data_IF_145640436033
#
_entry.id   IF_145640436033
#
_cell.length_a   1.000
_cell.length_b   1.000
_cell.length_c   1.000
_cell.angle_alpha   90.00
_cell.angle_beta   90.00
_cell.angle_gamma   90.00
#
_symmetry.space_group_name_H-M   'P 1'
#
loop_
_entity.id
_entity.type
_entity.pdbx_description
1 polymer ?
#
# COMPACT_ATOMS: atom_id res chain seq x y z
N UNK A 1 -10.70 -41.83 71.87
CA UNK A 1 -11.64 -41.22 70.59
C UNK A 1 -11.06 -39.94 69.89
N UNK A 2 -10.53 -39.76 69.02
CA UNK A 2 -9.86 -38.71 68.29
C UNK A 2 -10.84 -37.97 67.44
N UNK A 3 -10.32 -36.22 67.31
CA UNK A 3 -11.00 -35.20 66.86
C UNK A 3 -10.49 -35.95 64.98
N UNK A 4 -11.26 -35.54 64.43
CA UNK A 4 -10.98 -35.18 63.13
C UNK A 4 -11.28 -34.21 62.63
N UNK A 5 -9.97 -33.29 62.17
CA UNK A 5 -9.57 -32.10 61.38
C UNK A 5 -9.69 -32.02 60.18
N UNK A 6 -10.41 -31.05 59.42
CA UNK A 6 -10.65 -30.36 58.12
C UNK A 6 -9.36 -31.18 57.45
N UNK A 7 -9.60 -31.34 56.35
CA UNK A 7 -8.26 -30.68 55.08
C UNK A 7 -9.58 -30.44 53.83
N UNK A 8 -8.99 -29.36 53.54
CA UNK A 8 -9.41 -28.43 52.49
C UNK A 8 -8.43 -28.40 51.25
N UNK A 9 -8.31 -28.90 50.47
CA UNK A 9 -7.46 -29.04 49.39
C UNK A 9 -7.97 -27.23 48.50
N UNK A 10 -6.66 -26.77 48.93
CA UNK A 10 -6.11 -25.12 47.98
C UNK A 10 -5.43 -25.66 47.16
N UNK A 11 -6.46 -25.58 45.75
CA UNK A 11 -5.60 -25.56 44.57
C UNK A 11 -4.43 -24.44 43.76
N UNK A 12 -3.39 -24.52 44.58
CA UNK A 12 -2.78 -23.27 44.20
C UNK A 12 -2.43 -23.47 42.68
N UNK A 13 -2.56 -22.14 41.81
CA UNK A 13 -2.59 -21.63 40.84
C UNK A 13 -1.06 -21.10 40.89
N UNK A 14 -0.56 -21.56 39.96
CA UNK A 14 0.94 -21.59 39.70
C UNK A 14 1.15 -20.15 38.66
N UNK A 15 1.78 -19.56 38.91
CA UNK A 15 1.69 -18.10 38.09
C UNK A 15 2.57 -17.98 37.25
N UNK A 16 2.54 -17.12 36.10
CA UNK A 16 2.93 -17.51 34.64
C UNK A 16 4.18 -17.28 34.52
N UNK A 17 5.54 -18.71 33.95
CA UNK A 17 6.51 -18.48 33.99
C UNK A 17 6.80 -17.52 33.39
N UNK A 18 8.05 -16.51 34.20
CA UNK A 18 8.76 -15.36 33.14
C UNK A 18 9.20 -16.04 32.16
N UNK A 19 9.10 -14.70 31.06
CA UNK A 19 9.48 -15.34 29.41
C UNK A 19 11.61 -15.72 29.66
N UNK A 20 12.08 -16.13 29.35
CA UNK A 20 13.57 -16.17 29.02
C UNK A 20 14.13 -15.19 27.94
N UNK A 21 15.06 -14.21 28.70
CA UNK A 21 15.39 -12.75 28.01
C UNK A 21 16.37 -13.28 27.37
N UNK A 22 15.93 -12.95 25.93
CA UNK A 22 17.45 -13.22 25.24
C UNK A 22 18.13 -12.34 25.03
N UNK A 23 19.57 -12.69 24.63
CA UNK A 23 20.49 -11.50 24.45
C UNK A 23 20.53 -10.96 23.05
N UNK A 24 20.37 -9.98 23.06
CA UNK A 24 20.08 -9.17 21.87
C UNK A 24 21.23 -9.00 21.16
N UNK A 25 22.64 -9.12 21.94
CA UNK A 25 24.13 -9.08 20.86
C UNK A 25 24.06 -10.45 20.62
N UNK A 26 23.87 -11.11 20.70
CA UNK A 26 23.96 -12.20 19.63
C UNK A 26 23.38 -12.11 18.32
N UNK A 27 22.03 -11.20 18.32
CA UNK A 27 21.53 -11.22 17.10
C UNK A 27 22.96 -10.93 16.20
N UNK A 28 23.10 -11.47 14.80
CA UNK A 28 23.84 -10.47 13.67
C UNK A 28 23.53 -9.05 13.42
N UNK A 29 22.30 -8.90 13.33
CA UNK A 29 22.05 -7.54 12.85
C UNK A 29 22.23 -6.55 13.86
N UNK A 30 22.10 -6.40 15.31
CA UNK A 30 22.83 -6.15 16.16
C UNK A 30 24.05 -5.30 16.06
N UNK A 31 25.51 -6.10 15.38
CA UNK A 31 26.81 -5.98 15.31
C UNK A 31 26.35 -4.75 13.45
N UNK A 32 25.40 -5.04 13.27
CA UNK A 32 25.19 -4.54 11.54
C UNK A 32 24.43 -2.98 11.93
N UNK A 33 23.18 -2.98 12.86
CA UNK A 33 22.88 -1.82 13.39
C UNK A 33 23.81 -0.69 13.88
N UNK A 34 24.96 -1.41 14.65
CA UNK A 34 25.59 -0.28 15.40
C UNK A 34 26.22 0.51 14.46
N UNK A 35 26.97 -0.63 13.64
CA UNK A 35 28.06 -0.22 12.41
C UNK A 35 27.16 1.27 11.68
N UNK A 36 25.89 0.70 11.17
CA UNK A 36 25.12 1.67 10.16
C UNK A 36 24.47 2.86 11.50
N UNK A 37 24.04 2.73 12.70
CA UNK A 37 23.82 3.49 12.83
C UNK A 37 25.09 4.76 13.68
N UNK A 38 26.29 4.16 13.33
CA UNK A 38 27.11 4.85 13.52
C UNK A 38 27.19 5.70 12.59
N UNK A 39 27.26 6.18 11.37
CA UNK A 39 27.68 6.46 9.99
C UNK A 39 26.08 7.56 9.60
N UNK A 40 25.17 6.94 10.55
CA UNK A 40 24.17 7.94 10.14
C UNK A 40 24.18 9.08 10.49
N UNK A 41 23.49 10.00 9.53
CA UNK A 41 23.58 11.51 10.55
C UNK A 41 22.59 12.37 11.55
N UNK A 42 22.48 13.29 11.78
CA UNK A 42 21.87 13.66 13.22
C UNK A 42 20.61 13.64 12.89
N UNK A 43 20.11 14.30 11.71
CA UNK A 43 18.56 13.96 11.37
C UNK A 43 18.21 12.65 11.56
N UNK A 44 18.57 11.49 10.99
CA UNK A 44 18.32 10.10 11.14
C UNK A 44 18.05 9.38 12.29
N UNK A 45 19.22 9.88 13.26
CA UNK A 45 19.41 10.04 14.84
C UNK A 45 18.33 10.22 15.37
N UNK A 46 17.85 11.78 15.59
CA UNK A 46 16.71 11.97 16.19
C UNK A 46 15.45 11.29 15.49
N UNK A 47 14.90 11.02 14.38
CA UNK A 47 14.06 10.47 13.74
C UNK A 47 13.93 8.75 14.86
N UNK A 48 15.02 8.44 14.77
CA UNK A 48 15.35 7.04 15.32
C UNK A 48 14.64 6.97 17.13
N UNK A 49 15.74 7.93 18.13
CA UNK A 49 15.14 8.00 19.06
C UNK A 49 14.15 8.46 19.44
N UNK A 50 13.37 9.32 18.46
CA UNK A 50 11.67 9.44 18.91
C UNK A 50 10.86 8.38 18.48
N UNK A 51 11.19 7.61 17.46
CA UNK A 51 10.20 6.54 17.45
C UNK A 51 10.88 5.57 18.59
N UNK A 52 12.05 4.96 19.21
CA UNK A 52 11.97 4.18 20.57
C UNK A 52 11.45 4.81 21.09
N UNK A 53 11.52 6.05 21.89
CA UNK A 53 10.27 6.53 22.46
C UNK A 53 9.28 6.26 22.57
N UNK A 54 8.62 6.59 21.75
CA UNK A 54 7.27 6.37 21.42
C UNK A 54 6.45 4.41 21.50
N UNK A 55 7.42 3.80 21.08
CA UNK A 55 7.62 2.70 21.04
C UNK A 55 7.63 2.04 21.95
N UNK A 56 8.08 2.48 23.24
CA UNK A 56 8.48 1.92 24.66
C UNK A 56 6.64 1.45 25.15
N UNK A 57 5.87 2.75 24.53
CA UNK A 57 4.09 2.35 25.31
C UNK A 57 3.45 3.61 23.93
N UNK A 58 3.03 2.88 22.99
CA UNK A 58 2.27 3.96 22.17
C UNK A 58 0.77 4.07 22.30
N UNK A 59 0.25 3.52 23.15
CA UNK A 59 -0.85 3.56 24.33
C UNK A 59 -1.09 5.07 24.95
N UNK A 60 -0.04 4.86 25.84
CA UNK A 60 0.82 6.38 26.72
C UNK A 60 0.92 7.77 25.59
N UNK A 61 1.88 7.09 24.10
CA UNK A 61 1.33 8.37 23.56
C UNK A 61 0.60 9.19 23.03
N UNK A 62 -0.34 7.78 22.37
CA UNK A 62 -1.81 8.37 21.84
C UNK A 62 -2.61 9.00 22.49
N UNK A 63 -2.24 8.66 23.84
CA UNK A 63 -3.68 9.45 25.26
C UNK A 63 -2.84 10.76 25.14
N UNK A 64 -1.97 11.05 25.00
CA UNK A 64 -1.07 12.40 25.08
C UNK A 64 -1.06 12.94 24.11
N UNK A 65 -1.34 12.56 22.74
CA UNK A 65 -1.65 13.22 21.25
C UNK A 65 -3.19 14.10 21.51
N UNK A 66 -3.80 13.03 22.42
CA UNK A 66 -5.18 13.18 22.26
C UNK A 66 -5.93 14.17 23.31
N UNK A 67 -4.38 14.53 24.74
CA UNK A 67 -4.59 15.25 25.76
C UNK A 67 -4.12 16.82 25.42
N UNK A 68 -3.61 16.95 24.15
CA UNK A 68 -2.76 18.10 23.86
C UNK A 68 -3.31 19.08 23.85
N UNK A 69 -4.76 19.37 23.11
CA UNK A 69 -5.70 20.31 22.31
C UNK A 69 -5.08 20.52 21.01
N UNK A 70 -3.74 20.22 20.86
CA UNK A 70 -2.54 20.76 19.42
C UNK A 70 -2.37 20.03 18.29
N UNK A 71 -3.31 18.99 18.48
CA UNK A 71 -3.11 17.54 17.54
C UNK A 71 -3.72 17.77 16.43
N UNK A 72 -3.68 17.63 15.00
CA UNK A 72 -4.07 18.32 13.67
C UNK A 72 -4.93 17.49 13.17
N UNK A 73 -5.91 17.67 12.55
CA UNK A 73 -6.69 16.46 11.69
C UNK A 73 -6.24 15.60 10.71
N UNK A 74 -6.06 14.96 11.36
CA UNK A 74 -5.93 13.36 11.49
C UNK A 74 -6.55 12.18 11.65
N UNK A 75 -6.60 10.99 10.63
CA UNK A 75 -7.23 9.90 11.42
C UNK A 75 -6.67 8.99 12.46
N UNK A 76 -7.51 8.87 13.27
CA UNK A 76 -7.57 8.32 14.99
C UNK A 76 -6.82 7.02 14.55
N UNK A 77 -7.12 6.08 13.47
CA UNK A 77 -6.11 5.09 13.78
C UNK A 77 -4.86 5.19 13.11
N UNK A 78 -4.36 6.06 12.25
CA UNK A 78 -3.55 6.05 11.47
C UNK A 78 -2.00 6.88 12.66
N UNK A 79 -2.34 7.00 13.68
CA UNK A 79 -1.43 7.79 14.14
C UNK A 79 -0.49 6.55 15.25
N UNK A 80 -0.80 5.63 15.10
CA UNK A 80 0.13 4.64 15.46
C UNK A 80 1.36 4.16 14.41
N UNK A 81 0.63 4.23 13.41
CA UNK A 81 1.60 4.19 12.04
C UNK A 81 3.00 5.60 11.51
N UNK A 82 2.22 6.69 12.13
CA UNK A 82 3.06 8.13 12.32
C UNK A 82 3.92 7.58 13.77
N UNK A 83 3.65 7.53 14.35
CA UNK A 83 4.58 7.25 15.58
C UNK A 83 5.94 6.23 15.31
N UNK A 84 5.34 5.60 15.04
CA UNK A 84 6.40 4.28 14.55
C UNK A 84 7.49 4.44 13.58
N UNK A 85 6.93 5.72 12.83
CA UNK A 85 7.21 6.69 11.44
C UNK A 85 7.05 5.21 10.18
N UNK A 86 6.30 4.91 10.50
CA UNK A 86 5.75 3.69 9.07
C UNK A 86 4.70 4.40 7.95
N UNK A 87 5.10 3.41 6.88
CA UNK A 87 4.43 4.16 5.58
C UNK A 87 2.71 4.34 6.09
N UNK A 88 2.34 5.45 5.92
CA UNK A 88 0.55 6.35 5.81
C UNK A 88 0.14 6.09 4.37
N UNK A 89 -0.84 5.24 4.60
CA UNK A 89 -1.64 4.86 3.37
C UNK A 89 -2.82 6.54 3.03
N UNK A 90 -2.44 7.10 1.95
CA UNK A 90 -2.91 8.66 2.07
C UNK A 90 -4.38 8.53 1.47
N UNK A 91 -5.15 7.42 1.03
CA UNK A 91 -6.50 7.07 0.87
C UNK A 91 -6.86 7.00 2.08
N UNK A 92 -6.57 6.39 3.34
CA UNK A 92 -6.92 6.86 4.19
C UNK A 92 -7.26 8.11 5.16
N UNK A 93 -5.93 8.72 4.86
CA UNK A 93 -5.92 10.12 5.13
C UNK A 93 -6.99 11.17 4.44
N UNK A 94 -7.71 10.78 3.06
CA UNK A 94 -8.15 11.55 2.44
C UNK A 94 -9.82 11.21 3.03
N UNK A 95 -9.75 9.89 3.38
CA UNK A 95 -11.00 9.29 3.69
C UNK A 95 -11.36 10.17 5.04
N UNK A 96 -10.94 11.34 5.27
CA UNK A 96 -11.21 12.02 6.25
C UNK A 96 -12.26 13.45 5.89
N UNK A 97 -11.93 13.57 4.53
CA UNK A 97 -12.12 14.91 3.94
C UNK A 97 -13.39 14.63 2.87
N UNK A 98 -12.49 13.12 2.32
CA UNK A 98 -13.01 13.40 0.74
C UNK A 98 -13.39 11.42 0.76
N UNK A 99 -14.37 11.14 0.20
CA UNK A 99 -14.81 10.20 -0.31
C UNK A 99 -14.22 9.67 -1.70
N UNK A 100 -13.93 10.11 -2.52
CA UNK A 100 -13.13 10.35 -3.44
C UNK A 100 -11.72 9.91 -3.55
N UNK A 101 -11.44 8.63 -4.55
CA UNK A 101 -9.67 8.26 -4.18
C UNK A 101 -9.11 9.07 -5.36
N UNK A 102 -7.53 9.40 -4.70
CA UNK A 102 -6.67 9.86 -5.10
C UNK A 102 -6.82 9.69 -6.51
N UNK A 103 -6.63 10.72 -7.22
CA UNK A 103 -6.40 10.40 -8.97
C UNK A 103 -5.63 11.22 -9.68
N UNK A 104 -5.31 12.37 -8.59
CA UNK A 104 -4.23 13.30 -9.60
C UNK A 104 -3.96 14.54 -7.94
N UNK A 105 -3.08 15.56 -9.02
CA UNK A 105 -2.45 16.39 -8.24
C UNK A 105 -3.33 16.68 -6.53
N UNK A 106 -4.13 17.70 -7.24
CA UNK A 106 -4.47 18.89 -5.83
C UNK A 106 -5.00 17.47 -5.11
N UNK A 107 -6.13 16.21 -4.89
CA UNK A 107 -6.32 15.71 -3.90
C UNK A 107 -4.86 14.22 -3.46
N UNK A 108 -3.98 14.32 -4.05
CA UNK A 108 -2.67 13.81 -3.76
C UNK A 108 -2.09 14.82 -2.64
N UNK A 109 -2.11 15.89 -3.07
CA UNK A 109 -1.44 17.55 -2.31
C UNK A 109 -1.78 17.42 -1.26
N UNK A 110 -3.05 17.55 -1.13
CA UNK A 110 -4.45 17.49 0.75
C UNK A 110 -4.21 16.39 1.28
N UNK A 111 -3.77 15.34 0.79
CA UNK A 111 -3.86 14.08 1.61
C UNK A 111 -2.25 14.57 2.47
N UNK A 112 -1.36 14.63 1.44
CA UNK A 112 -0.08 14.65 1.67
C UNK A 112 0.17 15.53 2.79
N UNK A 113 -0.75 16.82 2.58
CA UNK A 113 -0.29 18.14 4.06
C UNK A 113 -0.82 17.29 5.15
N UNK A 114 -1.83 16.97 5.11
CA UNK A 114 -2.75 16.07 6.08
C UNK A 114 -1.46 14.79 6.89
N UNK A 115 -1.17 14.34 5.87
CA UNK A 115 -0.07 13.48 6.81
C UNK A 115 1.17 14.13 7.12
N UNK A 116 1.72 14.90 6.30
CA UNK A 116 3.05 15.85 6.75
C UNK A 116 2.77 17.00 7.94
N UNK A 117 1.53 17.30 7.79
CA UNK A 117 1.16 18.12 9.47
C UNK A 117 1.26 17.16 10.66
N UNK A 118 0.67 15.64 10.74
CA UNK A 118 0.56 14.55 11.78
C UNK A 118 2.24 14.26 12.10
N UNK A 119 2.82 13.97 10.57
CA UNK A 119 4.32 13.63 11.20
C UNK A 119 5.38 14.86 11.62
N UNK A 120 5.02 16.30 11.03
CA UNK A 120 5.69 16.98 11.46
C UNK A 120 5.38 17.86 13.48
N UNK A 121 4.22 17.23 13.65
CA UNK A 121 3.72 17.60 14.91
C UNK A 121 4.45 16.56 15.80
N UNK A 122 4.55 15.06 15.45
CA UNK A 122 5.12 13.95 16.16
C UNK A 122 6.70 14.52 16.33
N UNK A 123 7.56 14.76 14.53
CA UNK A 123 8.99 14.90 14.71
C UNK A 123 8.88 16.37 13.71
N UNK A 124 8.72 17.33 14.77
CA UNK A 124 9.68 18.60 14.60
C UNK A 124 10.40 19.14 13.52
N UNK A 125 11.15 18.57 13.49
CA UNK A 125 13.19 18.93 12.65
C UNK A 125 12.71 18.60 11.45
N UNK A 126 11.30 17.00 10.79
CA UNK A 126 11.46 17.07 9.56
C UNK A 126 10.65 17.62 8.73
N UNK A 127 10.01 18.75 9.33
CA UNK A 127 9.33 19.42 8.42
C UNK A 127 10.41 20.11 6.96
N UNK A 128 11.37 20.22 7.31
CA UNK A 128 11.99 20.59 6.35
C UNK A 128 11.96 19.96 4.53
N UNK A 129 12.37 18.42 5.35
CA UNK A 129 12.50 17.09 4.20
C UNK A 129 10.99 17.04 3.76
N UNK A 130 9.93 16.79 4.39
CA UNK A 130 8.55 16.44 4.29
C UNK A 130 8.32 17.64 2.84
N UNK A 131 8.61 18.78 3.17
CA UNK A 131 8.43 19.97 2.10
C UNK A 131 8.81 19.75 0.89
N UNK A 132 10.44 19.52 0.72
CA UNK A 132 11.10 18.89 -0.43
C UNK A 132 10.90 17.96 -0.87
N UNK A 133 9.92 16.75 0.21
CA UNK A 133 9.53 15.67 -0.47
C UNK A 133 8.30 16.26 -1.53
N UNK A 134 7.15 17.15 -1.14
CA UNK A 134 6.12 17.63 -1.67
C UNK A 134 6.35 18.07 -3.17
N UNK A 135 7.66 19.27 -3.06
CA UNK A 135 8.01 20.26 -3.92
C UNK A 135 8.51 19.04 -5.04
N UNK A 136 9.16 18.22 -4.84
CA UNK A 136 9.75 16.86 -5.74
C UNK A 136 8.42 16.37 -6.33
N UNK A 137 7.57 15.62 -5.59
CA UNK A 137 5.90 14.95 -6.33
C UNK A 137 5.05 15.98 -7.27
N UNK A 138 4.87 17.55 -6.39
CA UNK A 138 4.34 18.32 -7.22
C UNK A 138 5.14 18.77 -8.62
N UNK A 139 6.86 18.81 -8.65
CA UNK A 139 7.38 19.17 -10.01
C UNK A 139 6.94 17.69 -10.85
N UNK A 140 7.01 16.35 -10.44
CA UNK A 140 6.84 15.67 -11.55
C UNK A 140 5.16 15.59 -11.98
N UNK A 141 4.18 16.06 -10.92
CA UNK A 141 3.04 16.72 -11.74
C UNK A 141 2.67 17.90 -12.76
N UNK A 142 3.73 18.32 -12.55
CA UNK A 142 3.49 19.66 -13.10
C UNK A 142 4.75 19.77 -14.92
N UNK A 143 5.34 18.62 -14.61
CA UNK A 143 6.16 18.36 -15.75
C UNK A 143 5.57 17.33 -16.47
N UNK A 144 4.97 16.46 -16.18
CA UNK A 144 4.97 15.29 -16.77
C UNK A 144 2.84 15.50 -17.01
N UNK A 145 2.71 14.94 -18.42
CA UNK A 145 1.68 14.84 -18.81
C UNK A 145 0.54 14.16 -18.20
N UNK A 146 -0.83 14.46 -17.96
CA UNK A 146 -1.54 13.78 -17.26
C UNK A 146 -1.81 12.27 -17.67
N UNK A 147 -1.81 11.73 -18.32
CA UNK A 147 -1.71 10.16 -18.83
C UNK A 147 -0.04 9.33 -17.74
N UNK A 148 0.71 10.14 -17.43
CA UNK A 148 1.85 9.46 -16.01
C UNK A 148 1.05 9.64 -14.66
N UNK A 149 0.06 10.56 -14.55
CA UNK A 149 -0.33 10.78 -13.27
C UNK A 149 -0.52 9.80 -11.96
N UNK A 150 -0.81 8.75 -13.05
CA UNK A 150 -1.37 7.35 -12.17
C UNK A 150 -0.29 6.69 -11.67
N UNK A 151 1.24 6.89 -12.62
CA UNK A 151 2.26 5.92 -12.40
C UNK A 151 3.30 6.99 -11.27
N UNK A 152 2.87 8.28 -11.13
CA UNK A 152 3.45 9.34 -10.18
C UNK A 152 2.84 8.65 -8.78
N UNK A 153 1.78 8.95 -8.95
CA UNK A 153 1.02 8.18 -7.27
C UNK A 153 1.57 6.61 -7.02
N UNK A 154 1.50 5.89 -8.04
CA UNK A 154 2.58 4.35 -7.64
C UNK A 154 3.99 5.02 -7.39
N UNK A 155 4.94 5.92 -8.08
CA UNK A 155 6.29 5.70 -7.42
C UNK A 155 6.33 6.85 -6.17
N UNK A 156 5.32 7.46 -5.71
CA UNK A 156 4.85 8.21 -4.65
C UNK A 156 4.52 7.33 -3.63
N UNK A 157 3.60 6.31 -3.68
CA UNK A 157 3.37 5.25 -2.67
C UNK A 157 4.79 3.92 -2.23
N UNK A 158 5.21 3.62 -3.53
CA UNK A 158 6.25 2.92 -3.08
C UNK A 158 7.73 3.50 -2.36
N UNK A 159 7.90 4.77 -2.80
CA UNK A 159 9.25 5.61 -2.01
C UNK A 159 8.48 5.99 -0.54
N UNK A 160 7.32 6.04 -0.21
CA UNK A 160 6.54 6.66 1.21
C UNK A 160 6.78 5.13 2.16
N UNK A 161 6.68 3.60 1.06
CA UNK A 161 6.59 2.62 1.44
C UNK A 161 8.18 2.33 2.05
N UNK A 162 9.04 2.51 1.10
CA UNK A 162 10.08 2.39 1.39
C UNK A 162 10.65 3.65 2.60
N UNK A 163 10.28 4.38 2.78
CA UNK A 163 10.74 4.97 3.67
C UNK A 163 10.37 4.40 5.41
N UNK A 164 8.96 4.12 5.20
CA UNK A 164 8.04 3.44 6.54
C UNK A 164 9.35 1.88 6.58
N UNK A 165 9.56 1.62 5.73
CA UNK A 165 10.25 0.08 6.60
C UNK A 165 12.29 0.53 6.59
N UNK A 166 12.76 1.56 6.27
CA UNK A 166 14.07 1.59 5.87
C UNK A 166 14.30 2.93 7.20
N UNK A 167 15.04 3.02 8.44
CA UNK A 167 15.29 3.86 9.16
C UNK A 167 16.38 5.04 8.37
N UNK A 168 17.10 4.35 7.76
CA UNK A 168 18.04 5.11 7.22
C UNK A 168 17.79 5.99 5.92
N UNK A 169 16.77 6.35 5.64
CA UNK A 169 16.65 6.98 4.95
C UNK A 169 15.39 8.58 5.13
N UNK A 170 15.80 9.26 4.41
CA UNK A 170 14.76 10.68 4.81
C UNK A 170 14.16 11.37 3.60
N UNK A 171 13.05 12.06 3.54
CA UNK A 171 12.39 12.28 2.33
C UNK A 171 12.98 13.44 1.27
N UNK A 172 14.06 13.74 1.63
CA UNK A 172 15.38 14.82 1.09
C UNK A 172 15.98 14.06 0.62
N UNK A 173 16.51 13.01 0.70
CA UNK A 173 17.56 12.01 0.03
C UNK A 173 17.73 11.47 -1.13
N UNK A 174 17.00 12.62 -2.44
CA UNK A 174 16.67 11.90 -3.94
C UNK A 174 17.87 11.46 -4.57
N UNK A 175 19.48 11.53 -4.32
CA UNK A 175 20.48 11.35 -4.56
C UNK A 175 20.55 9.70 -4.39
N UNK A 176 20.21 9.22 -3.39
CA UNK A 176 19.73 7.27 -3.29
C UNK A 176 19.79 6.83 -4.11
N UNK A 177 20.37 5.65 -4.43
CA UNK A 177 20.18 4.77 -5.20
C UNK A 177 19.06 4.50 -5.59
N UNK A 178 17.95 4.10 -4.63
CA UNK A 178 16.93 3.57 -4.35
C UNK A 178 15.62 4.51 -5.10
N UNK A 179 16.04 5.66 -5.04
CA UNK A 179 14.93 6.70 -5.51
C UNK A 179 15.03 6.81 -6.85
N UNK A 180 16.70 6.90 -7.42
CA UNK A 180 16.78 6.65 -9.25
C UNK A 180 16.08 5.00 -9.64
N UNK A 181 16.26 4.01 -8.90
CA UNK A 181 15.45 2.87 -9.18
C UNK A 181 13.77 3.05 -9.42
N UNK A 182 13.99 3.47 -8.43
CA UNK A 182 11.79 3.81 -8.03
C UNK A 182 11.47 4.83 -9.37
N UNK A 183 12.50 6.06 -9.86
CA UNK A 183 11.85 6.85 -10.76
C UNK A 183 11.64 6.27 -12.40
N UNK A 184 12.81 5.59 -12.14
CA UNK A 184 13.23 4.51 -13.87
C UNK A 184 12.15 3.70 -14.09
N UNK A 185 11.69 2.38 -12.41
CA UNK A 185 10.76 1.79 -12.52
C UNK A 185 9.41 2.26 -12.95
N UNK A 186 8.66 3.53 -12.75
CA UNK A 186 7.43 3.95 -13.11
C UNK A 186 7.68 5.05 -13.62
N UNK A 187 8.74 5.64 -13.52
CA UNK A 187 8.67 7.19 -14.70
C UNK A 187 9.01 7.22 -16.09
N UNK A 188 10.07 6.59 -16.22
CA UNK A 188 10.62 6.06 -17.67
C UNK A 188 9.43 5.39 -18.22
N UNK A 189 9.64 5.83 -19.58
CA UNK A 189 8.63 4.93 -20.57
C UNK A 189 9.03 3.06 -20.85
N UNK A 190 10.43 3.15 -20.59
CA UNK A 190 10.84 1.56 -20.75
C UNK A 190 10.96 1.11 -19.24
N UNK A 191 10.42 1.52 -18.35
CA UNK A 191 10.20 1.24 -16.82
C UNK A 191 9.14 -0.02 -17.21
N UNK A 192 9.05 -1.00 -15.69
CA UNK A 192 8.16 -2.14 -16.08
C UNK A 192 6.78 -1.56 -15.48
N UNK A 193 6.77 -0.40 -14.95
CA UNK A 193 5.29 0.10 -14.45
C UNK A 193 5.11 1.08 -15.37
N UNK A 194 5.79 1.57 -16.69
CA UNK A 194 5.35 2.35 -17.49
C UNK A 194 4.73 1.62 -18.63
N UNK A 195 4.55 0.30 -18.77
CA UNK A 195 3.94 -0.58 -20.06
C UNK A 195 2.33 0.20 -20.30
N UNK A 196 2.70 1.17 -21.40
CA UNK A 196 1.94 1.96 -22.71
C UNK A 196 1.87 0.65 -23.29
N UNK A 197 0.58 0.23 -23.26
CA UNK A 197 0.13 -1.14 -24.33
C UNK A 197 0.19 -0.31 -25.74
N UNK A 198 1.35 0.15 -26.37
CA UNK A 198 1.71 0.16 -27.57
C UNK A 198 1.57 -0.99 -28.26
N UNK A 199 1.12 -1.74 -28.65
CA UNK A 199 0.83 -2.98 -28.93
C UNK A 199 1.80 -3.21 -29.82
N UNK A 200 3.05 -4.38 -29.48
CA UNK A 200 3.60 -5.51 -30.42
C UNK A 200 3.45 -6.74 -29.19
N UNK A 201 3.76 -7.40 -29.49
CA UNK A 201 2.99 -8.87 -29.00
C UNK A 201 4.75 -9.41 -28.59
N UNK A 202 5.52 -10.18 -27.03
CA UNK A 202 5.58 -11.25 -27.52
C UNK A 202 5.02 -12.10 -25.32
N UNK A 203 3.98 -12.77 -25.74
CA UNK A 203 3.60 -13.79 -24.78
C UNK A 203 4.45 -14.25 -23.86
N UNK A 204 4.87 -13.75 -22.34
CA UNK A 204 5.04 -14.90 -21.72
C UNK A 204 4.49 -15.95 -21.19
N UNK A 205 4.86 -17.36 -21.44
CA UNK A 205 3.78 -17.79 -21.46
C UNK A 205 3.65 -18.75 -19.89
N UNK A 206 2.61 -18.08 -19.77
CA UNK A 206 1.80 -19.16 -18.09
C UNK A 206 1.80 -20.67 -18.46
N UNK A 207 2.26 -21.54 -17.42
CA UNK A 207 2.45 -23.03 -17.60
C UNK A 207 1.15 -23.50 -17.97
N UNK A 208 -0.09 -23.31 -17.84
CA UNK A 208 -1.01 -23.85 -17.97
C UNK A 208 -1.97 -23.33 -19.40
N UNK A 209 -1.91 -24.51 -20.61
CA UNK A 209 -2.77 -23.93 -21.14
C UNK A 209 -4.62 -23.82 -20.69
N UNK A 210 -5.22 -22.42 -20.72
CA UNK A 210 -6.65 -22.80 -20.41
C UNK A 210 -7.51 -23.15 -21.11
N UNK A 211 -7.98 -24.06 -21.23
CA UNK A 211 -9.16 -24.57 -22.04
C UNK A 211 -10.11 -23.67 -22.70
N UNK A 212 -9.70 -23.26 -23.63
CA UNK A 212 -10.41 -22.00 -24.02
C UNK A 212 -12.26 -21.83 -24.57
N UNK A 213 -11.61 -23.61 -25.03
CA UNK A 213 -13.26 -23.61 -25.98
C UNK A 213 -14.80 -23.87 -25.63
N UNK A 214 -14.66 -23.98 -24.03
CA UNK A 214 -15.52 -23.44 -23.20
C UNK A 214 -16.19 -22.07 -23.00
N UNK A 215 -15.27 -21.40 -23.63
CA UNK A 215 -16.00 -19.60 -23.48
C UNK A 215 -16.56 -19.33 -24.53
N UNK A 216 -17.31 -17.82 -24.83
CA UNK A 216 -17.61 -17.34 -25.85
C UNK A 216 -16.91 -16.37 -26.27
N UNK A 217 -17.03 -16.37 -27.24
CA UNK A 217 -15.97 -15.59 -28.23
C UNK A 217 -16.41 -13.97 -28.11
N UNK A 218 -16.19 -13.46 -27.69
CA UNK A 218 -16.14 -11.35 -27.43
C UNK A 218 -16.15 -10.91 -29.14
N UNK A 219 -14.93 -11.60 -29.57
CA UNK A 219 -15.04 -10.85 -30.99
C UNK A 219 -16.31 -11.02 -32.17
N UNK A 220 -16.23 -12.42 -32.02
CA UNK A 220 -17.65 -12.45 -32.83
C UNK A 220 -19.05 -12.12 -32.22
N UNK A 221 -18.80 -11.53 -31.08
CA UNK A 221 -20.02 -10.72 -30.30
C UNK A 221 -20.10 -9.41 -31.24
N UNK A 222 -18.66 -8.89 -31.36
CA UNK A 222 -18.34 -7.41 -31.99
C UNK A 222 -18.22 -7.96 -33.45
N UNK A 223 -18.51 -8.40 -34.16
CA UNK A 223 -18.77 -8.98 -35.16
C UNK A 223 -16.92 -8.66 -35.90
N UNK A 224 -16.40 -9.26 -35.36
CA UNK A 224 -14.79 -8.86 -35.60
C UNK A 224 -14.17 -10.97 -35.54
N UNK A 225 -14.98 -11.31 -35.84
CA UNK A 225 -14.69 -13.34 -36.02
C UNK A 225 -15.02 -13.82 -36.52
N UNK A 226 -14.71 -14.62 -37.65
CA UNK A 226 -15.35 -15.11 -38.84
C UNK A 226 -15.28 -16.73 -38.29
N UNK A 227 -16.38 -17.71 -38.52
CA UNK A 227 -16.13 -18.61 -38.35
C UNK A 227 -14.62 -19.48 -38.38
N UNK A 228 -14.31 -19.28 -40.07
CA UNK A 228 -13.06 -19.71 -40.79
C UNK A 228 -11.22 -19.21 -40.17
N UNK A 229 -11.58 -18.63 -39.20
CA UNK A 229 -10.53 -17.72 -38.25
C UNK A 229 -10.30 -19.40 -37.73
N UNK A 230 -10.28 -20.12 -37.35
CA UNK A 230 -9.88 -21.38 -36.60
C UNK A 230 -10.20 -21.18 -34.93
N UNK A 231 -11.30 -20.37 -34.91
CA UNK A 231 -11.26 -19.60 -33.35
C UNK A 231 -11.73 -21.09 -32.73
N UNK A 232 -11.20 -21.20 -31.53
CA UNK A 232 -11.46 -22.48 -30.42
C UNK A 232 -13.08 -22.06 -29.77
N UNK A 233 -13.22 -20.37 -29.85
CA UNK A 233 -14.00 -20.20 -28.81
C UNK A 233 -15.85 -20.28 -28.91
N UNK A 234 -16.46 -20.71 -28.91
CA UNK A 234 -18.30 -20.68 -28.99
C UNK A 234 -18.55 -19.36 -29.49
N UNK A 235 -18.88 -19.45 -30.81
CA UNK A 235 -19.81 -18.29 -31.71
C UNK A 235 -21.21 -18.99 -31.44
N UNK A 236 -21.45 -18.29 -30.19
CA UNK A 236 -22.88 -18.01 -30.21
C UNK A 236 -23.31 -17.09 -29.70
N UNK A 237 -24.06 -16.23 -29.52
CA UNK A 237 -24.67 -14.69 -28.77
C UNK A 237 -24.20 -14.43 -27.21
N UNK A 238 -23.71 -13.51 -27.29
CA UNK A 238 -23.62 -13.16 -25.21
C UNK A 238 -25.20 -12.71 -24.67
N UNK A 239 -26.10 -12.69 -26.00
CA UNK A 239 -27.25 -11.88 -24.72
C UNK A 239 -28.24 -13.31 -25.02
N UNK A 240 -28.93 -13.69 -26.35
CA UNK A 240 -29.73 -15.01 -25.96
C UNK A 240 -29.10 -16.21 -26.38
N UNK A 241 -27.88 -16.49 -26.21
CA UNK A 241 -27.08 -17.66 -26.31
C UNK A 241 -27.33 -18.81 -27.73
N UNK A 242 -27.90 -18.06 -28.85
CA UNK A 242 -28.21 -18.68 -30.17
C UNK A 242 -26.94 -18.65 -30.69
N UNK A 243 -26.54 -19.35 -31.42
CA UNK A 243 -25.62 -19.68 -33.20
C UNK A 243 -26.11 -18.65 -34.43
N UNK A 244 -25.11 -18.35 -35.00
CA UNK A 244 -25.58 -18.02 -36.07
C UNK A 244 -25.85 -16.10 -36.34
N UNK A 245 -25.41 -15.58 -34.98
CA UNK A 245 -25.31 -14.01 -34.81
C UNK A 245 -24.39 -13.82 -33.35
N UNK A 246 -23.64 -12.42 -33.63
CA UNK A 246 -22.94 -11.76 -32.52
C UNK A 246 -23.90 -11.05 -31.86
N UNK A 247 -23.47 -10.42 -30.73
CA UNK A 247 -24.46 -9.74 -29.59
C UNK A 247 -24.98 -8.26 -30.23
N UNK A 248 -23.86 -8.05 -31.42
CA UNK A 248 -24.02 -6.76 -32.02
C UNK A 248 -25.13 -6.68 -32.83
N UNK A 249 -25.41 -7.85 -33.68
CA UNK A 249 -26.60 -7.98 -34.09
C UNK A 249 -27.81 -8.94 -33.73
N UNK A 250 -28.15 -8.79 -32.25
CA UNK A 250 -28.46 -9.34 -31.79
C UNK A 250 -30.41 -8.67 -31.76
N UNK A 251 -31.38 -9.58 -32.43
CA UNK A 251 -32.72 -8.92 -32.18
C UNK A 251 -33.42 -8.99 -30.90
N UNK A 252 -33.12 -10.14 -30.13
CA UNK A 252 -33.50 -10.58 -28.95
C UNK A 252 -32.61 -9.55 -27.99
N UNK A 253 -33.03 -8.29 -27.93
CA UNK A 253 -32.62 -7.22 -26.95
C UNK A 253 -33.34 -7.04 -25.68
N UNK A 254 -33.43 -8.14 -24.90
CA UNK A 254 -34.24 -7.94 -23.38
C UNK A 254 -34.73 -9.13 -22.84
N UNK A 255 -34.11 -9.69 -21.85
CA UNK A 255 -34.58 -10.70 -20.98
C UNK A 255 -33.54 -11.04 -20.06
N UNK A 256 -32.94 -10.24 -19.02
CA UNK A 256 -31.97 -10.82 -18.42
C UNK A 256 -32.56 -11.48 -17.33
N UNK A 257 -33.14 -13.37 -17.60
CA UNK A 257 -33.12 -13.99 -16.30
C UNK A 257 -32.26 -14.05 -15.26
N UNK A 258 -32.38 -13.61 -14.60
CA UNK A 258 -31.78 -13.63 -13.39
C UNK A 258 -32.04 -14.76 -12.61
N UNK A 259 -30.87 -15.62 -12.63
CA UNK A 259 -31.12 -17.34 -11.83
C UNK A 259 -30.83 -16.57 -10.48
N UNK A 260 -31.94 -16.68 -9.39
CA UNK A 260 -31.38 -17.00 -7.98
C UNK A 260 -30.44 -18.38 -7.62
N UNK A 261 -30.02 -18.08 -6.83
CA UNK A 261 -29.07 -19.28 -6.33
C UNK A 261 -29.51 -19.34 -4.79
N UNK A 262 -30.28 -20.50 -4.66
CA UNK A 262 -30.21 -21.24 -3.78
C UNK A 262 -28.91 -22.55 -4.19
#
# INVERSE_FOLDING_TARGET
PAKESEDRSELEVQPPSKRVKQDISEFRWAAESFIKNSVLSEKHKAVIRKVDNYSADLNVAIKSIKKSSCNPSFPRKLWRAVLKDQYIELNEVNALVSTLQITGERAWRWAWQLAAEAITFTFPFRRKELIEYEQHIMGLFNTQHVSVHKNILQYDKAICQLMGLRRDLLYDDFEQQDFAKYRSAFLTSSGSHTGISMGSALPQQSPHPRDCSKEICKKFNQGECDAFSGCKRKHICANCRKSGHGASSCKDKGESKGGKTN
#
